data_IF_486335053489
#
_entry.id   IF_486335053489
#
_cell.length_a   1.000
_cell.length_b   1.000
_cell.length_c   1.000
_cell.angle_alpha   90.00
_cell.angle_beta   90.00
_cell.angle_gamma   90.00
#
_symmetry.space_group_name_H-M   'P 1'
#
loop_
_entity.id
_entity.type
_entity.pdbx_description
1 polymer ?
#
# COMPACT_ATOMS: atom_id res chain seq x y z
N UNK A 1 -12.25 21.85 -17.80
CA UNK A 1 -11.08 21.28 -17.03
C UNK A 1 -9.85 22.70 -17.27
N UNK A 2 -9.75 23.34 -16.62
CA UNK A 2 -8.41 24.33 -16.98
C UNK A 2 -7.46 23.54 -17.59
N UNK A 3 -6.18 24.18 -18.26
CA UNK A 3 -5.03 23.33 -18.78
C UNK A 3 -4.22 23.65 -17.34
N UNK A 4 -3.57 22.54 -16.88
CA UNK A 4 -2.96 23.13 -16.00
C UNK A 4 -1.75 23.18 -16.11
N UNK A 5 -0.77 23.40 -17.27
CA UNK A 5 0.30 24.41 -17.98
C UNK A 5 0.26 25.36 -18.01
N UNK A 6 -1.19 26.33 -18.20
CA UNK A 6 -1.61 27.33 -18.52
C UNK A 6 -2.39 28.18 -16.75
N UNK A 7 -1.48 26.62 -15.91
CA UNK A 7 -2.31 27.12 -14.28
C UNK A 7 -0.66 27.13 -13.87
N UNK A 8 0.19 27.25 -14.44
CA UNK A 8 1.83 27.10 -14.04
C UNK A 8 2.24 25.65 -13.60
N UNK A 9 1.10 24.90 -13.46
CA UNK A 9 1.11 23.34 -12.47
C UNK A 9 2.31 22.45 -13.03
N UNK A 10 3.17 22.27 -12.08
CA UNK A 10 4.51 21.25 -12.76
C UNK A 10 4.10 19.80 -11.93
N UNK A 11 4.80 18.68 -12.10
CA UNK A 11 4.70 17.84 -11.29
C UNK A 11 5.45 17.65 -10.06
N UNK A 12 6.27 18.49 -9.93
CA UNK A 12 7.03 19.18 -8.57
C UNK A 12 5.83 19.70 -7.58
N UNK A 13 4.86 20.21 -7.62
CA UNK A 13 3.48 20.62 -7.01
C UNK A 13 3.15 19.35 -5.86
N UNK A 14 2.58 19.64 -5.21
CA UNK A 14 1.55 18.71 -4.03
C UNK A 14 0.50 18.76 -4.67
N UNK A 15 0.73 16.87 -4.26
CA UNK A 15 -0.68 16.21 -4.85
C UNK A 15 -1.64 16.52 -2.93
N UNK A 16 -1.03 16.31 -2.24
CA UNK A 16 -1.60 15.96 -0.43
C UNK A 16 -0.69 16.70 0.49
N UNK A 17 -1.35 16.64 1.49
CA UNK A 17 -0.99 17.04 2.34
C UNK A 17 -1.41 16.05 3.46
N UNK A 18 -1.08 15.26 4.02
CA UNK A 18 -1.64 14.14 4.72
C UNK A 18 -0.58 14.17 6.87
N UNK A 19 -1.53 14.38 7.62
CA UNK A 19 -1.39 13.65 8.64
C UNK A 19 -0.54 12.79 9.29
N UNK A 20 0.41 12.70 10.49
CA UNK A 20 1.09 11.39 11.25
C UNK A 20 0.85 11.90 11.91
N UNK A 21 0.89 10.53 13.13
CA UNK A 21 1.09 10.70 14.44
C UNK A 21 2.87 11.11 14.86
N UNK A 22 2.82 12.39 15.43
CA UNK A 22 4.17 12.82 15.71
C UNK A 22 4.52 12.23 17.06
N UNK A 23 5.72 12.15 17.06
CA UNK A 23 6.93 11.11 18.44
C UNK A 23 6.50 12.33 19.38
N UNK A 24 6.86 13.30 18.94
CA UNK A 24 6.50 14.50 19.76
C UNK A 24 5.37 15.23 20.07
N UNK A 25 4.01 14.36 20.04
CA UNK A 25 2.62 14.18 20.63
C UNK A 25 1.69 15.36 19.07
N UNK A 26 2.56 16.19 18.54
CA UNK A 26 1.80 16.94 17.73
C UNK A 26 2.02 16.32 16.22
N UNK A 27 0.98 15.94 15.75
CA UNK A 27 1.11 15.73 14.28
C UNK A 27 1.63 16.75 13.16
N UNK A 28 2.76 16.30 12.42
CA UNK A 28 3.03 16.46 10.92
C UNK A 28 2.74 16.03 9.62
N UNK A 29 2.62 16.68 8.97
CA UNK A 29 1.62 17.08 7.45
C UNK A 29 2.76 16.64 7.17
N UNK A 30 3.11 15.72 6.07
CA UNK A 30 4.26 14.78 5.45
C UNK A 30 3.57 15.72 3.87
N UNK A 31 4.10 16.05 3.10
CA UNK A 31 4.16 17.08 1.95
C UNK A 31 4.42 16.09 0.86
N UNK A 32 3.50 15.98 -0.26
CA UNK A 32 3.91 14.53 -1.47
C UNK A 32 3.93 15.36 -2.47
N UNK A 33 4.48 15.42 -3.23
CA UNK A 33 4.37 15.49 -5.17
C UNK A 33 3.54 14.49 -5.94
N UNK A 34 3.36 15.50 -6.87
CA UNK A 34 2.85 14.76 -8.00
C UNK A 34 3.24 13.79 -8.80
N UNK A 35 4.64 13.81 -9.04
CA UNK A 35 5.87 13.29 -9.35
C UNK A 35 6.15 11.68 -8.24
N UNK A 36 6.07 11.95 -7.18
CA UNK A 36 6.17 10.73 -6.25
C UNK A 36 4.83 10.22 -6.42
N UNK A 37 3.66 10.66 -6.42
CA UNK A 37 2.44 9.57 -6.72
C UNK A 37 2.36 9.09 -8.13
N UNK A 38 2.95 9.56 -8.79
CA UNK A 38 2.97 9.24 -10.09
C UNK A 38 3.78 7.87 -10.56
N UNK A 39 4.84 8.37 -10.23
CA UNK A 39 6.04 6.83 -9.85
C UNK A 39 5.81 5.87 -8.84
N UNK A 40 4.83 5.94 -7.79
CA UNK A 40 3.90 5.09 -7.18
C UNK A 40 3.04 4.50 -8.10
N UNK A 41 2.11 5.06 -8.72
CA UNK A 41 0.72 4.34 -9.55
C UNK A 41 1.15 3.87 -10.70
N UNK A 42 2.47 3.76 -11.16
CA UNK A 42 3.05 3.74 -12.53
C UNK A 42 3.95 2.18 -11.99
N UNK A 43 4.35 2.50 -10.90
CA UNK A 43 5.38 1.38 -10.21
C UNK A 43 4.05 0.25 -10.11
N UNK A 44 2.56 0.54 -9.57
CA UNK A 44 1.39 -0.56 -8.96
C UNK A 44 0.86 -1.26 -10.67
N UNK A 45 1.00 -0.22 -11.56
CA UNK A 45 0.21 -0.47 -12.39
C UNK A 45 0.91 -1.98 -13.21
N UNK A 46 2.12 -1.80 -13.35
CA UNK A 46 3.12 -2.80 -13.59
C UNK A 46 2.78 -4.36 -12.96
N UNK A 47 3.69 -3.88 -12.14
CA UNK A 47 3.12 -4.43 -10.44
C UNK A 47 2.79 -4.24 -9.34
N UNK A 48 1.90 -4.74 -8.68
CA UNK A 48 1.42 -5.74 -8.57
C UNK A 48 0.29 -6.03 -9.71
N UNK A 49 0.24 -5.07 -11.03
CA UNK A 49 -0.10 -5.45 -11.98
C UNK A 49 -1.86 -4.99 -12.32
N UNK A 50 -2.18 -4.17 -11.73
CA UNK A 50 -3.35 -3.19 -12.04
C UNK A 50 -3.98 -2.27 -13.13
N UNK A 51 -4.75 -3.20 -13.99
CA UNK A 51 -5.48 -2.75 -15.15
C UNK A 51 -6.58 -2.60 -15.09
N UNK A 52 -7.02 -1.93 -16.52
CA UNK A 52 -8.28 -1.91 -17.01
C UNK A 52 -9.45 -2.78 -16.62
N UNK A 53 -9.15 -3.94 -16.35
CA UNK A 53 -10.39 -4.98 -16.14
C UNK A 53 -10.36 -5.27 -14.49
N UNK A 54 -9.26 -4.75 -13.97
CA UNK A 54 -9.94 -4.81 -13.11
C UNK A 54 -11.08 -3.58 -11.63
N UNK A 55 -11.87 -4.66 -10.63
CA UNK A 55 -12.61 -3.52 -9.78
C UNK A 55 -12.38 -3.86 -8.20
N UNK A 56 -11.71 -2.36 -7.78
CA UNK A 56 -11.09 -2.18 -6.56
C UNK A 56 -11.92 -1.85 -5.86
N UNK A 57 -12.12 -2.78 -4.12
CA UNK A 57 -12.86 -2.26 -3.46
C UNK A 57 -11.79 -1.19 -2.89
N UNK A 58 -12.33 -0.14 -2.95
CA UNK A 58 -12.04 1.12 -1.57
C UNK A 58 -12.51 0.83 -0.02
N UNK A 59 -11.93 0.78 0.48
CA UNK A 59 -12.30 0.16 1.90
C UNK A 59 -11.19 1.01 2.99
N UNK A 60 -9.96 2.16 2.39
CA UNK A 60 -9.22 3.26 3.48
C UNK A 60 -10.08 4.53 3.32
N UNK A 61 -9.42 5.06 5.22
CA UNK A 61 -10.16 6.42 5.03
C UNK A 61 -9.38 7.37 4.15
N UNK A 62 -9.84 8.41 3.91
CA UNK A 62 -9.24 9.67 2.94
C UNK A 62 -7.76 9.96 3.54
N UNK A 63 -7.89 9.70 5.22
CA UNK A 63 -7.44 10.51 6.00
C UNK A 63 -5.67 9.68 5.85
N UNK A 64 -6.03 8.50 5.57
CA UNK A 64 -4.70 7.33 5.41
C UNK A 64 -3.95 7.07 3.94
N UNK A 65 -2.76 7.24 3.36
CA UNK A 65 -2.44 7.80 2.18
C UNK A 65 -2.72 6.51 1.29
N UNK A 66 -2.71 5.39 2.04
CA UNK A 66 -2.79 4.21 1.39
C UNK A 66 -4.30 4.43 0.46
N UNK A 67 -5.06 5.12 0.61
CA UNK A 67 -6.06 5.36 0.08
C UNK A 67 -6.17 5.64 -1.49
N UNK A 68 -4.92 6.49 -1.34
CA UNK A 68 -4.52 6.93 -2.98
C UNK A 68 -4.61 5.64 -4.26
N UNK A 69 -4.32 4.45 -3.79
CA UNK A 69 -3.44 3.39 -4.69
C UNK A 69 -5.23 2.90 -4.85
N UNK A 70 -5.74 3.36 -4.23
CA UNK A 70 -7.73 2.39 -3.93
C UNK A 70 -8.20 3.63 -5.03
N UNK A 71 -7.93 5.40 -5.09
CA UNK A 71 -8.46 5.78 -5.74
C UNK A 71 -7.75 5.82 -6.88
N UNK A 72 -6.81 6.41 -7.20
CA UNK A 72 -6.27 7.51 -8.19
C UNK A 72 -5.99 5.83 -9.35
N UNK A 73 -5.40 4.90 -9.20
CA UNK A 73 -4.98 3.93 -9.99
C UNK A 73 -5.84 3.90 -10.93
N UNK A 74 -7.13 3.43 -10.29
CA UNK A 74 -8.38 2.65 -11.06
C UNK A 74 -8.68 3.78 -11.88
N UNK A 75 -8.55 4.80 -11.83
CA UNK A 75 -9.10 6.06 -12.60
C UNK A 75 -7.78 6.57 -14.05
N UNK A 76 -6.62 6.40 -13.43
CA UNK A 76 -5.66 6.30 -14.47
C UNK A 76 -5.47 5.65 -15.20
N UNK A 77 -6.17 4.22 -15.42
CA UNK A 77 -5.85 2.68 -16.23
C UNK A 77 -7.21 2.67 -16.79
N UNK A 78 -8.42 2.67 -15.87
CA UNK A 78 -9.73 2.89 -16.65
C UNK A 78 -10.42 1.49 -15.92
N UNK A 79 -9.87 1.30 -15.18
CA UNK A 79 -10.95 0.02 -13.86
C UNK A 79 -11.60 1.24 -13.11
N UNK A 80 -12.55 -0.03 -12.17
CA UNK A 80 -13.65 0.18 -11.62
C UNK A 80 -13.46 0.78 -10.11
N UNK A 81 -13.94 1.27 -9.66
CA UNK A 81 -13.85 1.55 -8.17
C UNK A 81 -15.07 0.99 -7.18
N UNK A 82 -15.03 0.48 -6.56
CA UNK A 82 -15.89 -0.07 -5.45
C UNK A 82 -16.05 0.92 -4.34
N UNK A 83 -16.68 1.99 -3.64
CA UNK A 83 -16.60 2.66 -2.55
C UNK A 83 -17.44 1.81 -1.30
N UNK A 84 -16.88 1.30 -0.63
CA UNK A 84 -17.00 1.19 0.52
C UNK A 84 -17.59 1.80 1.80
N UNK A 85 -18.56 1.55 2.81
CA UNK A 85 -18.47 2.70 3.90
C UNK A 85 -18.16 1.99 4.77
N UNK A 86 -17.87 2.90 6.10
CA UNK A 86 -17.19 2.54 7.32
C UNK A 86 -17.50 1.44 7.75
N UNK A 87 -19.10 1.21 7.90
CA UNK A 87 -19.82 0.17 8.65
C UNK A 87 -19.82 -0.71 7.49
N UNK A 88 -19.78 -0.71 6.51
CA UNK A 88 -19.20 -2.33 5.73
C UNK A 88 -17.61 -2.58 5.87
N UNK A 89 -16.85 -2.04 6.20
CA UNK A 89 -15.49 -2.40 6.09
C UNK A 89 -15.54 -2.71 7.76
N UNK A 90 -15.96 -2.61 8.76
CA UNK A 90 -15.96 -2.93 10.02
C UNK A 90 -16.54 -4.24 10.10
N UNK A 91 -17.70 -4.67 9.77
CA UNK A 91 -18.36 -5.73 9.64
C UNK A 91 -17.82 -6.86 8.56
N UNK A 92 -17.55 -8.14 9.12
CA UNK A 92 -16.83 -9.38 7.91
C UNK A 92 -18.11 -9.49 7.11
N UNK A 93 -19.33 -10.08 7.51
CA UNK A 93 -20.58 -10.26 6.95
C UNK A 93 -21.01 -9.09 6.07
N UNK A 94 -20.47 -8.01 5.89
CA UNK A 94 -21.26 -7.51 5.21
C UNK A 94 -19.64 -6.82 4.02
N UNK A 95 -18.37 -6.82 4.48
CA UNK A 95 -16.96 -6.80 3.94
C UNK A 95 -17.27 -8.10 2.93
N UNK A 96 -17.29 -9.15 3.27
CA UNK A 96 -17.58 -10.38 2.20
C UNK A 96 -18.76 -10.75 1.39
N UNK A 97 -19.59 -9.82 1.72
CA UNK A 97 -21.03 -9.47 1.04
C UNK A 97 -20.62 -8.55 -0.56
N UNK A 98 -19.80 -7.65 -0.56
CA UNK A 98 -20.03 -6.92 -0.99
C UNK A 98 -18.24 -7.43 -1.56
N UNK A 99 -17.18 -8.14 -1.62
CA UNK A 99 -16.90 -8.58 -2.38
C UNK A 99 -17.03 -9.59 -3.12
N UNK A 100 -17.54 -10.33 -3.07
CA UNK A 100 -18.85 -11.42 -3.89
C UNK A 100 -19.94 -10.75 -4.70
N UNK A 101 -20.31 -9.75 -4.15
CA UNK A 101 -21.20 -9.55 -4.92
C UNK A 101 -21.38 -7.97 -6.43
N UNK A 102 -19.75 -7.51 -5.74
CA UNK A 102 -19.44 -6.54 -7.03
C UNK A 102 -18.39 -6.94 -8.02
N UNK A 103 -17.90 -8.66 -7.94
CA UNK A 103 -16.89 -9.42 -8.85
C UNK A 103 -15.10 -8.48 -8.44
N UNK A 104 -14.93 -8.07 -6.80
CA UNK A 104 -14.20 -7.23 -6.83
C UNK A 104 -12.67 -8.15 -7.00
N UNK A 105 -12.14 -7.41 -8.05
CA UNK A 105 -10.51 -8.12 -8.19
C UNK A 105 -9.31 -7.92 -7.35
N UNK A 106 -9.51 -6.54 -6.84
CA UNK A 106 -8.18 -6.29 -5.75
C UNK A 106 -9.21 -5.69 -5.21
N UNK A 107 -8.42 -5.80 -3.30
CA UNK A 107 -8.58 -5.42 -2.33
C UNK A 107 -7.02 -5.09 -1.50
N UNK A 108 -7.12 -4.03 -1.12
CA UNK A 108 -6.40 -3.56 -0.20
C UNK A 108 -6.19 -3.46 1.49
N UNK A 109 -6.28 -3.76 1.98
CA UNK A 109 -6.44 -3.78 3.72
C UNK A 109 -5.21 -4.23 4.77
N UNK A 110 -5.13 -3.71 5.84
CA UNK A 110 -3.55 -4.19 6.83
C UNK A 110 -4.44 -5.74 6.94
N UNK A 111 -3.09 -6.38 7.67
CA UNK A 111 -3.38 -7.98 8.39
C UNK A 111 -4.46 -8.09 9.30
N UNK A 112 -4.58 -7.06 10.20
CA UNK A 112 -5.75 -7.37 11.10
C UNK A 112 -7.18 -7.48 10.68
N UNK A 113 -7.50 -6.64 9.30
CA UNK A 113 -8.55 -6.68 8.34
C UNK A 113 -8.79 -7.79 7.87
N UNK A 114 -7.77 -8.66 6.97
CA UNK A 114 -8.04 -9.81 6.48
C UNK A 114 -7.96 -11.07 7.91
N UNK A 115 -7.28 -10.84 8.71
CA UNK A 115 -7.24 -11.73 10.20
C UNK A 115 -8.87 -11.51 10.36
N UNK A 116 -9.24 -10.78 10.55
CA UNK A 116 -11.05 -10.71 10.78
C UNK A 116 -12.08 -11.63 10.09
N UNK A 117 -11.68 -10.99 8.31
CA UNK A 117 -12.38 -12.02 7.41
C UNK A 117 -12.18 -13.66 7.77
N UNK A 118 -10.88 -13.77 7.80
CA UNK A 118 -10.60 -15.10 7.78
C UNK A 118 -10.91 -15.86 8.85
N UNK A 119 -11.05 -15.06 10.19
CA UNK A 119 -11.65 -15.64 11.19
C UNK A 119 -13.13 -15.97 11.44
N UNK A 120 -14.10 -15.16 10.59
CA UNK A 120 -15.23 -15.34 10.50
C UNK A 120 -15.50 -16.11 9.05
N UNK A 121 -14.93 -16.90 9.14
CA UNK A 121 -15.04 -17.99 7.84
C UNK A 121 -15.26 -18.04 6.36
N UNK A 122 -14.24 -16.81 6.41
CA UNK A 122 -14.44 -16.16 5.05
C UNK A 122 -13.45 -17.53 4.20
N UNK A 123 -14.36 -17.76 3.04
CA UNK A 123 -13.81 -18.87 2.50
C UNK A 123 -13.01 -18.28 0.53
N UNK A 124 -12.48 -17.00 0.82
CA UNK A 124 -11.95 -16.61 -0.28
C UNK A 124 -12.97 -15.71 -1.57
N UNK A 125 -11.83 -15.77 -2.38
CA UNK A 125 -12.36 -15.04 -3.69
C UNK A 125 -11.16 -15.61 -4.55
N UNK A 126 -11.25 -16.62 -5.41
CA UNK A 126 -10.14 -16.95 -5.90
C UNK A 126 -9.55 -16.05 -7.11
N UNK A 127 -10.15 -15.25 -7.61
CA UNK A 127 -9.94 -14.09 -8.62
C UNK A 127 -9.24 -12.82 -7.95
N UNK A 128 -9.70 -12.96 -6.85
CA UNK A 128 -9.02 -11.52 -5.63
C UNK A 128 -7.36 -11.54 -5.51
N UNK A 129 -6.87 -10.45 -6.03
CA UNK A 129 -5.91 -9.77 -5.68
C UNK A 129 -5.56 -9.23 -4.50
N UNK A 130 -4.90 -9.87 -3.41
CA UNK A 130 -4.77 -9.48 -1.82
C UNK A 130 -3.82 -8.15 -1.79
N UNK A 131 -3.68 -7.08 -1.29
CA UNK A 131 -2.53 -6.27 -1.04
C UNK A 131 -2.72 -5.91 0.31
N UNK A 132 -1.64 -6.30 1.21
CA UNK A 132 -1.30 -6.15 2.39
C UNK A 132 -0.64 -5.09 2.75
N UNK A 133 -0.87 -4.12 3.77
CA UNK A 133 0.12 -3.48 3.94
C UNK A 133 -0.25 -2.82 4.86
N UNK A 134 0.87 -1.27 5.95
CA UNK A 134 0.51 -0.85 7.07
C UNK A 134 0.93 -1.65 8.47
N UNK A 135 0.64 -2.38 8.30
CA UNK A 135 1.36 -3.85 9.68
C UNK A 135 2.20 -4.93 9.14
N UNK A 136 2.95 -5.43 9.90
CA UNK A 136 3.74 -6.47 9.61
C UNK A 136 2.87 -8.03 9.03
N UNK A 137 2.80 -8.40 8.26
CA UNK A 137 1.96 -9.62 7.77
C UNK A 137 2.71 -10.52 8.15
N UNK A 138 1.69 -11.34 8.86
CA UNK A 138 2.50 -12.62 9.52
C UNK A 138 2.07 -13.83 8.75
N UNK A 139 3.14 -14.90 8.64
CA UNK A 139 3.06 -16.20 7.87
C UNK A 139 1.92 -17.00 8.19
N UNK A 140 1.18 -16.49 9.15
CA UNK A 140 -0.02 -17.81 9.27
C UNK A 140 -1.03 -17.13 8.49
N UNK A 141 -1.27 -15.33 8.70
CA UNK A 141 -2.37 -14.64 7.37
C UNK A 141 -2.23 -14.87 6.24
N UNK A 142 -0.63 -14.74 5.73
CA UNK A 142 -0.39 -14.78 4.35
C UNK A 142 -0.61 -16.61 3.75
N UNK A 143 -0.25 -17.37 4.76
CA UNK A 143 -0.92 -18.79 4.34
C UNK A 143 -2.26 -19.25 4.39
N UNK A 144 -2.58 -18.32 5.26
CA UNK A 144 -4.26 -18.70 5.35
C UNK A 144 -4.82 -17.99 3.98
N UNK A 145 -4.68 -16.83 3.66
CA UNK A 145 -5.46 -15.94 2.59
C UNK A 145 -4.63 -16.49 1.08
N UNK A 146 -3.30 -16.95 0.86
CA UNK A 146 -2.46 -17.89 -0.03
C UNK A 146 -3.38 -18.83 -0.70
N UNK A 147 -4.20 -19.99 0.00
CA UNK A 147 -4.99 -21.15 -0.43
C UNK A 147 -6.41 -20.61 -0.91
N UNK A 148 -6.68 -19.55 -0.85
CA UNK A 148 -8.48 -18.77 -1.24
C UNK A 148 -8.52 -17.77 -1.53
N UNK A 149 -7.21 -16.94 -2.05
CA UNK A 149 -7.29 -15.93 -3.29
C UNK A 149 -6.46 -16.28 -4.68
N UNK A 150 -6.16 -14.95 -5.33
CA UNK A 150 -5.48 -15.52 -6.93
C UNK A 150 -3.93 -14.94 -6.24
N UNK A 151 -3.64 -14.35 -5.20
CA UNK A 151 -2.09 -13.67 -5.10
C UNK A 151 -2.24 -12.60 -3.54
N UNK A 152 -1.15 -12.97 -2.65
CA UNK A 152 -1.13 -12.06 -1.75
C UNK A 152 -0.13 -11.53 -1.93
N UNK A 153 -0.08 -9.99 -1.94
CA UNK A 153 1.18 -9.03 -1.94
C UNK A 153 1.41 -8.26 -0.75
N UNK A 154 2.77 -8.21 0.36
CA UNK A 154 3.08 -7.64 0.86
C UNK A 154 3.45 -6.40 0.68
N UNK A 155 3.23 -5.19 1.14
CA UNK A 155 3.54 -3.97 0.85
C UNK A 155 4.18 -3.26 1.94
N UNK A 156 4.80 -2.29 1.66
CA UNK A 156 5.82 -1.54 2.77
C UNK A 156 6.03 -0.26 2.71
N UNK A 157 5.82 0.83 3.23
CA UNK A 157 6.05 2.14 3.16
C UNK A 157 5.51 3.42 4.27
N UNK A 158 6.25 3.87 4.71
CA UNK A 158 5.84 5.26 5.37
C UNK A 158 5.64 5.93 4.26
N UNK A 159 4.63 6.87 5.03
CA UNK A 159 3.99 8.42 4.57
C UNK A 159 4.33 8.98 3.64
N UNK A 160 5.99 9.22 4.48
CA UNK A 160 7.14 9.71 4.16
C UNK A 160 7.94 9.43 2.81
N UNK A 161 7.33 8.59 2.27
CA UNK A 161 8.19 7.47 0.88
C UNK A 161 6.81 7.44 -0.12
N UNK A 162 5.88 7.97 0.38
CA UNK A 162 4.24 7.88 -0.85
C UNK A 162 4.39 6.60 -1.04
N UNK A 163 3.27 6.40 0.04
CA UNK A 163 2.43 4.93 -0.29
C UNK A 163 3.08 3.57 0.35
N UNK A 164 3.82 3.30 -0.31
CA UNK A 164 4.64 1.86 -0.80
C UNK A 164 5.78 1.94 -1.44
N UNK A 165 7.06 1.46 -0.50
CA UNK A 165 8.41 1.81 -1.30
C UNK A 165 9.01 0.67 -1.46
N UNK A 166 8.21 -0.67 -1.15
CA UNK A 166 8.57 -2.43 -1.66
C UNK A 166 7.58 -3.26 -1.67
N UNK A 167 7.51 -4.16 -1.96
CA UNK A 167 6.51 -4.96 -2.76
C UNK A 167 7.41 -6.71 -2.81
N UNK A 168 6.43 -7.32 -1.80
CA UNK A 168 6.75 -8.82 -1.91
C UNK A 168 5.36 -9.40 -2.73
N UNK A 169 5.18 -10.47 -3.65
CA UNK A 169 4.30 -11.32 -3.85
C UNK A 169 4.53 -12.70 -2.71
N UNK A 170 3.95 -12.85 -2.06
CA UNK A 170 3.77 -13.98 -1.27
C UNK A 170 4.14 -15.28 -2.00
N UNK A 171 4.86 -16.38 -1.75
CA UNK A 171 5.24 -17.24 -2.52
C UNK A 171 4.34 -18.63 -2.12
N UNK A 172 3.25 -18.88 -2.57
CA UNK A 172 2.56 -20.15 -2.35
C UNK A 172 3.41 -21.42 -1.69
N UNK A 173 3.45 -22.28 -0.70
CA UNK A 173 3.87 -22.82 -0.26
C UNK A 173 5.85 -23.06 0.30
N UNK A 174 5.95 -21.73 -0.09
CA UNK A 174 7.29 -21.16 0.67
C UNK A 174 7.28 -21.53 2.56
N UNK A 175 7.53 -22.52 2.94
CA UNK A 175 7.51 -22.46 4.82
C UNK A 175 8.60 -21.63 5.09
N UNK A 176 8.57 -20.31 5.23
CA UNK A 176 9.75 -19.43 6.11
C UNK A 176 9.86 -19.75 7.41
N UNK A 177 10.69 -19.67 8.25
CA UNK A 177 11.18 -20.02 9.08
C UNK A 177 10.97 -18.53 10.12
N UNK A 178 10.70 -17.50 9.95
CA UNK A 178 10.03 -16.66 10.10
C UNK A 178 8.70 -16.56 10.34
N UNK A 179 8.42 -15.82 11.29
CA UNK A 179 6.93 -15.57 11.81
C UNK A 179 6.04 -14.34 11.04
N UNK A 180 7.35 -13.54 10.07
CA UNK A 180 6.65 -12.61 9.72
C UNK A 180 6.94 -12.31 8.09
N UNK A 181 6.44 -11.99 6.89
CA UNK A 181 7.12 -12.07 5.91
C UNK A 181 7.82 -10.91 5.67
N UNK A 182 8.64 -11.29 4.31
CA UNK A 182 9.89 -10.14 4.03
C UNK A 182 8.71 -8.74 3.57
N UNK A 183 9.21 -7.55 3.71
CA UNK A 183 8.89 -6.75 2.64
C UNK A 183 9.22 -6.02 1.72
N UNK A 184 10.18 -7.38 0.93
CA UNK A 184 10.26 -7.52 -0.70
C UNK A 184 11.60 -6.26 -0.94
N UNK A 185 11.51 -6.01 -2.47
CA UNK A 185 12.40 -4.76 -2.52
C UNK A 185 11.64 -3.85 -3.31
N UNK A 186 12.65 -2.98 -3.36
CA UNK A 186 12.25 -1.72 -3.62
C UNK A 186 11.00 -1.07 -4.65
N UNK A 187 10.09 -0.61 -4.83
CA UNK A 187 9.58 -0.31 -6.33
C UNK A 187 10.45 0.69 -7.12
N UNK A 188 9.74 0.86 -8.46
CA UNK A 188 10.83 1.92 -9.49
C UNK A 188 10.83 2.71 -8.78
N UNK A 189 12.67 3.31 -9.14
CA UNK A 189 13.04 4.80 -8.20
C UNK A 189 12.98 4.91 -6.45
N UNK A 190 12.71 3.88 -6.33
CA UNK A 190 13.17 3.67 -4.86
C UNK A 190 14.48 2.77 -4.64
N UNK A 191 15.33 3.21 -3.28
CA UNK A 191 16.22 2.43 -2.79
C UNK A 191 16.27 2.03 -1.68
N UNK A 192 16.36 0.66 -0.82
CA UNK A 192 16.33 0.58 0.64
C UNK A 192 18.16 0.69 0.54
N UNK A 193 18.06 1.08 1.45
CA UNK A 193 19.40 1.05 2.68
C UNK A 193 19.38 0.31 3.83
N UNK A 194 19.68 -0.78 4.44
CA UNK A 194 20.03 -0.97 5.92
C UNK A 194 21.88 -0.44 5.97
N UNK A 195 21.09 0.57 7.16
CA UNK A 195 22.44 0.88 7.89
C UNK A 195 22.83 0.82 9.46
N UNK A 196 24.11 0.83 9.45
CA UNK A 196 24.09 0.24 11.18
C UNK A 196 24.25 2.06 12.02
N UNK A 197 25.01 1.83 13.17
CA UNK A 197 25.14 3.40 14.23
C UNK A 197 26.14 4.56 13.02
N UNK A 198 27.30 4.08 12.17
CA UNK A 198 28.03 4.71 11.70
C UNK A 198 27.62 5.37 10.26
N UNK A 199 26.08 5.07 9.40
CA UNK A 199 25.64 5.30 8.28
C UNK A 199 26.45 3.99 6.90
N UNK A 200 26.82 3.21 7.94
CA UNK A 200 27.33 2.51 6.86
C UNK A 200 26.72 1.08 6.09
N UNK A 201 26.48 0.46 5.13
CA UNK A 201 25.63 -0.49 4.71
C UNK A 201 26.29 -2.10 5.80
N UNK A 202 25.33 -2.55 6.52
CA UNK A 202 25.13 -3.71 6.87
C UNK A 202 25.42 -5.15 5.89
N UNK A 203 26.16 -5.98 6.96
CA UNK A 203 26.33 -7.66 5.59
C UNK A 203 24.68 -7.86 5.79
N UNK A 204 24.69 -9.19 4.76
CA UNK A 204 23.47 -9.93 4.96
C UNK A 204 22.66 -10.81 6.20
N UNK A 205 21.62 -10.33 6.55
CA UNK A 205 21.60 -11.04 7.87
C UNK A 205 21.87 -10.21 8.99
N UNK A 206 22.57 -9.24 8.67
CA UNK A 206 22.75 -8.53 9.63
C UNK A 206 21.33 -7.14 10.41
N UNK A 207 20.89 -6.75 11.47
CA UNK A 207 20.35 -6.32 11.47
C UNK A 207 20.68 -4.85 11.95
N UNK A 208 19.54 -3.91 10.95
CA UNK A 208 20.00 -2.48 10.93
C UNK A 208 19.10 -1.52 10.88
N UNK A 209 19.03 -0.30 10.88
CA UNK A 209 18.05 0.79 10.56
C UNK A 209 18.12 1.02 8.78
N UNK A 210 16.54 1.07 8.34
CA UNK A 210 16.04 1.32 7.11
C UNK A 210 15.88 2.37 6.88
N UNK A 211 16.84 2.70 5.83
CA UNK A 211 16.70 3.97 5.15
C UNK A 211 15.91 4.31 3.29
N UNK A 212 15.30 5.30 3.27
CA UNK A 212 14.41 4.98 2.00
C UNK A 212 15.03 6.05 1.08
N UNK A 213 15.05 5.94 0.08
CA UNK A 213 16.24 7.02 -0.94
C UNK A 213 15.46 7.23 -1.97
N UNK A 214 15.18 8.10 -3.06
CA UNK A 214 14.90 7.61 -4.40
C UNK A 214 13.09 8.59 -4.82
N UNK A 215 12.62 8.79 -5.77
CA UNK A 215 11.27 9.17 -6.00
C UNK A 215 10.22 9.64 -5.25
N UNK A 216 10.25 8.28 -4.20
CA UNK A 216 8.92 8.70 -3.65
C UNK A 216 9.26 9.36 -2.37
N UNK A 217 10.46 9.66 -2.20
CA UNK A 217 10.77 10.69 -0.62
C UNK A 217 9.77 12.16 -0.85
N UNK A 218 9.03 12.19 0.20
CA UNK A 218 8.19 12.80 0.46
C UNK A 218 9.19 14.49 0.55
N UNK A 219 8.64 15.71 -0.04
CA UNK A 219 9.37 16.96 -0.05
C UNK A 219 9.62 17.23 1.72
N UNK A 220 8.91 16.74 2.45
CA UNK A 220 9.41 16.74 4.05
C UNK A 220 8.08 17.31 4.60
N UNK A 221 8.20 17.77 5.62
CA UNK A 221 7.09 18.25 6.85
C UNK A 221 6.52 19.64 6.77
N UNK A 222 5.00 19.81 6.36
CA UNK A 222 4.78 20.85 6.23
C UNK A 222 5.40 22.16 7.75
N UNK A 223 5.75 23.18 7.17
CA UNK A 223 6.47 24.12 8.24
C UNK A 223 7.16 23.40 9.70
N UNK A 224 7.68 22.43 8.78
CA UNK A 224 8.77 22.20 9.71
C UNK A 224 10.60 22.06 9.23
N UNK A 225 10.81 23.03 8.69
CA UNK A 225 12.30 22.71 7.92
C UNK A 225 13.73 21.72 8.85
#
# INVERSE_FOLDING_TARGET
NPDPALLGLTARHLAYVIYTSGSTGMPKGVMVAHQSVVNFLRTMHEEPGITQSDTILAVTTLSFDIAGLELWLPLIVGAKIVVASRAQVLDSVRLRKIISRSAITIMQATPATWKMLLDDDWHGASNLKVLCGGEALTTEVSTRLSKIVSSVWNLYGPTETTIWSSLRRVQAGTLTSYAIESIGRPIANTQLYILDAHLQPVPVGVTGEIYIGGAGVARGYLNRP
#
